data_IF_723412585166
#
_entry.id   IF_723412585166
#
_cell.length_a   1.000
_cell.length_b   1.000
_cell.length_c   1.000
_cell.angle_alpha   90.00
_cell.angle_beta   90.00
_cell.angle_gamma   90.00
#
_symmetry.space_group_name_H-M   'P 1'
#
loop_
_entity.id
_entity.type
_entity.pdbx_description
1 polymer ?
#
# COMPACT_ATOMS: atom_id res chain seq x y z
N UNK A 1 10.16 -0.94 -2.49
CA UNK A 1 11.47 -2.10 -2.40
C UNK A 1 12.07 -1.85 -3.99
N UNK A 2 13.51 -2.55 -4.01
CA UNK A 2 14.30 -2.80 -5.27
C UNK A 2 13.13 -2.92 -6.85
N UNK A 3 12.59 -3.78 -5.82
CA UNK A 3 11.56 -4.68 -7.41
C UNK A 3 10.10 -4.14 -7.13
N UNK A 4 9.76 -3.37 -6.65
CA UNK A 4 8.66 -2.26 -7.13
C UNK A 4 8.93 -1.39 -7.92
N UNK A 5 7.81 -0.26 -8.40
CA UNK A 5 7.51 0.74 -8.89
C UNK A 5 8.08 1.82 -7.86
N UNK A 6 9.21 2.17 -8.54
CA UNK A 6 9.36 3.54 -7.09
C UNK A 6 8.54 4.79 -6.89
N UNK A 7 8.20 5.29 -5.91
CA UNK A 7 7.00 6.15 -5.54
C UNK A 7 7.18 7.67 -4.87
N UNK A 8 8.48 7.41 -4.66
CA UNK A 8 9.32 8.83 -4.40
C UNK A 8 8.53 10.25 -5.07
N UNK A 9 8.66 10.14 -6.75
CA UNK A 9 7.50 11.74 -6.88
C UNK A 9 6.58 11.55 -6.94
N UNK A 10 5.75 10.52 -6.51
CA UNK A 10 4.30 10.58 -6.27
C UNK A 10 3.86 11.03 -5.07
N UNK A 11 4.85 10.84 -3.80
CA UNK A 11 4.83 11.36 -2.22
C UNK A 11 5.19 12.46 -2.35
N UNK A 12 5.84 13.24 -3.58
CA UNK A 12 6.50 14.44 -3.53
C UNK A 12 5.08 15.08 -4.26
N UNK A 13 4.74 14.92 -5.05
CA UNK A 13 3.47 14.92 -5.66
C UNK A 13 2.11 15.28 -4.73
N UNK A 14 1.83 14.28 -4.20
CA UNK A 14 0.52 13.85 -3.10
C UNK A 14 0.74 15.23 -2.04
N UNK A 15 2.06 15.59 -1.39
CA UNK A 15 2.87 16.68 -0.75
C UNK A 15 2.29 18.47 -1.17
N UNK A 16 2.92 18.32 -2.74
CA UNK A 16 2.59 19.55 -3.56
C UNK A 16 1.11 19.58 -3.71
N UNK A 17 0.20 18.76 -3.90
CA UNK A 17 -0.90 19.52 -4.25
C UNK A 17 -2.00 19.37 -2.41
N UNK A 18 -1.16 19.28 -1.48
CA UNK A 18 -1.84 19.59 0.14
C UNK A 18 -2.84 18.22 0.31
N UNK A 19 -2.30 16.98 -0.15
CA UNK A 19 -3.27 15.94 -0.11
C UNK A 19 -2.49 15.37 1.69
N UNK A 20 -3.30 14.42 2.15
CA UNK A 20 -3.13 13.89 3.28
C UNK A 20 -2.21 12.40 2.91
N UNK A 21 -0.86 11.97 3.29
CA UNK A 21 -0.61 10.66 2.96
C UNK A 21 0.11 9.72 4.11
N UNK A 22 -0.22 8.80 4.11
CA UNK A 22 -0.43 7.58 4.66
C UNK A 22 0.58 6.23 4.20
N UNK A 23 1.44 6.06 5.09
CA UNK A 23 2.43 5.00 4.70
C UNK A 23 2.27 3.82 5.40
N UNK A 24 2.58 2.81 4.87
CA UNK A 24 2.02 1.27 5.64
C UNK A 24 3.13 1.02 6.76
N UNK A 25 2.69 0.76 8.21
CA UNK A 25 3.61 0.48 9.31
C UNK A 25 3.36 -0.80 9.40
N UNK A 26 4.30 -2.26 9.52
CA UNK A 26 3.50 -3.38 9.46
C UNK A 26 4.55 -4.00 10.93
N UNK A 27 3.72 -5.18 11.69
CA UNK A 27 3.99 -5.53 12.80
C UNK A 27 4.72 -7.14 12.87
N UNK A 28 5.96 -6.86 12.59
CA UNK A 28 6.98 -8.03 12.49
C UNK A 28 6.40 -9.70 12.68
N UNK A 29 5.70 -9.41 14.05
CA UNK A 29 4.91 -10.95 14.79
C UNK A 29 3.34 -11.17 14.23
N UNK A 30 3.12 -10.48 13.34
CA UNK A 30 1.41 -10.92 12.88
C UNK A 30 1.71 -10.24 11.31
N UNK A 31 0.30 -10.76 10.71
CA UNK A 31 -0.28 -10.21 9.73
C UNK A 31 -0.88 -8.43 10.02
N UNK A 32 -0.47 -7.97 11.08
CA UNK A 32 -1.42 -6.58 10.90
C UNK A 32 -0.07 -5.63 10.41
N UNK A 33 -1.14 -4.55 9.79
CA UNK A 33 -0.25 -3.31 9.23
C UNK A 33 -1.42 -2.19 9.37
N UNK A 34 -1.09 -0.96 10.17
CA UNK A 34 -1.44 0.25 9.85
C UNK A 34 -1.01 1.20 8.70
N UNK A 35 -1.62 1.99 8.18
CA UNK A 35 -1.49 3.13 7.38
C UNK A 35 -1.57 4.61 8.31
N UNK A 36 -0.37 4.93 8.74
CA UNK A 36 0.40 5.99 9.70
C UNK A 36 0.92 7.52 8.74
N UNK A 37 0.11 8.56 9.24
CA UNK A 37 0.34 9.54 8.58
C UNK A 37 2.06 10.14 8.60
N UNK A 38 2.34 10.73 7.40
CA UNK A 38 3.32 11.13 6.91
C UNK A 38 3.11 12.93 6.76
N UNK A 39 4.21 13.35 7.62
CA UNK A 39 4.17 14.69 7.93
C UNK A 39 4.52 15.83 7.03
N UNK A 40 5.90 15.00 6.06
CA UNK A 40 6.36 15.70 4.78
C UNK A 40 6.96 14.76 3.80
N UNK A 41 7.14 14.97 2.38
CA UNK A 41 7.91 14.03 1.39
C UNK A 41 9.47 13.53 1.82
N UNK A 42 10.09 14.59 3.16
CA UNK A 42 11.35 15.02 3.09
C UNK A 42 11.55 13.40 4.69
N UNK A 43 10.28 13.58 5.54
CA UNK A 43 10.34 12.91 6.60
C UNK A 43 10.86 11.19 6.23
N UNK A 44 10.41 10.74 4.94
CA UNK A 44 10.13 9.66 4.73
C UNK A 44 11.52 9.08 4.55
N UNK A 45 12.38 9.38 4.19
CA UNK A 45 13.89 9.25 4.16
C UNK A 45 14.68 9.47 5.63
N UNK A 46 14.13 10.08 6.79
CA UNK A 46 14.65 10.13 8.05
C UNK A 46 14.19 8.79 9.20
N UNK A 47 13.16 8.18 8.50
CA UNK A 47 12.51 7.27 9.09
C UNK A 47 13.44 6.21 9.12
N UNK A 48 13.57 5.32 10.46
CA UNK A 48 14.40 4.03 10.49
C UNK A 48 14.04 3.11 9.40
N UNK A 49 15.06 2.59 8.72
CA UNK A 49 14.34 0.98 7.57
C UNK A 49 14.19 -0.21 8.70
N UNK A 50 13.39 -0.96 8.05
CA UNK A 50 12.77 -1.89 9.40
C UNK A 50 14.32 -3.27 7.79
N UNK A 51 14.06 -4.13 8.27
CA UNK A 51 14.88 -5.59 7.84
C UNK A 51 14.70 -5.98 6.24
N UNK A 52 13.50 -5.07 5.57
CA UNK A 52 13.59 -5.53 4.50
C UNK A 52 13.58 -4.09 3.74
N UNK A 53 14.74 -3.39 3.96
CA UNK A 53 15.43 -1.97 3.74
C UNK A 53 13.86 -0.97 3.79
N UNK A 54 12.91 -1.04 4.11
CA UNK A 54 11.44 0.26 3.79
C UNK A 54 11.68 0.90 5.03
N UNK A 55 11.77 2.30 4.61
CA UNK A 55 11.20 3.09 5.91
C UNK A 55 10.09 3.26 6.21
N UNK A 56 9.96 3.21 7.27
CA UNK A 56 8.98 2.97 8.49
C UNK A 56 9.14 4.04 9.61
N UNK A 57 8.25 4.68 10.63
CA UNK A 57 8.30 5.02 12.07
C UNK A 57 8.27 3.94 12.63
N UNK A 58 9.05 3.74 14.02
CA UNK A 58 9.17 3.24 14.90
C UNK A 58 8.15 2.74 15.44
N UNK A 59 8.23 1.02 16.07
CA UNK A 59 7.09 0.56 16.89
C UNK A 59 6.26 1.58 17.87
N UNK A 60 7.22 2.10 18.25
CA UNK A 60 6.86 2.94 19.73
C UNK A 60 6.59 4.25 19.46
N UNK A 61 6.72 4.60 18.09
CA UNK A 61 6.23 6.14 18.00
C UNK A 61 4.81 6.27 17.84
N UNK A 62 4.34 7.49 18.45
CA UNK A 62 2.18 7.87 18.34
C UNK A 62 2.67 8.27 17.04
N UNK A 63 1.23 7.78 16.42
CA UNK A 63 1.27 8.01 14.85
C UNK A 63 0.07 8.31 14.77
N UNK A 64 -0.91 9.11 13.71
CA UNK A 64 -1.81 9.34 13.39
C UNK A 64 -2.00 8.28 12.10
N UNK A 65 -3.58 7.23 12.82
CA UNK A 65 -3.56 5.84 11.57
C UNK A 65 -4.56 6.34 11.14
N UNK A 66 -4.91 6.45 10.02
CA UNK A 66 -6.18 6.69 8.59
C UNK A 66 -7.38 6.14 8.93
N UNK A 67 -7.50 5.08 9.48
CA UNK A 67 -9.01 3.95 9.93
C UNK A 67 -9.09 5.26 11.27
N UNK A 68 -8.22 5.83 11.73
CA UNK A 68 -8.92 6.67 12.91
C UNK A 68 -9.34 7.81 12.74
N UNK A 69 -8.85 8.48 11.58
CA UNK A 69 -9.03 9.73 11.56
C UNK A 69 -9.86 9.80 9.97
N UNK A 70 -10.87 8.78 9.83
CA UNK A 70 -11.85 8.96 8.38
C UNK A 70 -11.76 8.03 7.32
N UNK A 71 -9.95 7.94 7.38
CA UNK A 71 -10.13 6.21 6.34
C UNK A 71 -9.21 6.54 4.95
N UNK A 72 -9.54 6.22 3.86
CA UNK A 72 -8.95 6.26 3.20
C UNK A 72 -9.41 6.46 1.83
N UNK A 73 -9.14 7.52 0.92
CA UNK A 73 -9.94 7.77 -0.75
C UNK A 73 -9.24 6.49 -1.74
N UNK A 74 -7.71 6.43 -1.47
CA UNK A 74 -7.45 5.84 -2.10
C UNK A 74 -5.61 5.38 -1.48
N UNK A 75 -5.76 3.60 -2.40
CA UNK A 75 -4.57 3.32 -1.50
C UNK A 75 -3.54 2.47 -3.40
N UNK A 76 -2.42 2.83 -3.14
CA UNK A 76 -1.75 2.18 -3.94
C UNK A 76 -1.40 0.90 -3.31
N UNK A 77 -1.42 -0.06 -4.37
CA UNK A 77 -1.62 -1.66 -4.04
C UNK A 77 0.09 -1.92 -4.49
N UNK A 78 0.57 -2.52 -3.83
CA UNK A 78 2.60 -3.50 -4.22
C UNK A 78 1.81 -5.03 -4.38
N UNK A 79 2.57 -5.22 -4.64
CA UNK A 79 2.26 -6.91 -5.59
C UNK A 79 3.40 -7.02 -6.62
N UNK A 80 3.81 -8.59 -6.27
CA UNK A 80 4.88 -9.02 -7.07
C UNK A 80 4.28 -9.61 -8.72
N UNK A 81 2.92 -9.43 -8.79
CA UNK A 81 2.39 -9.94 -9.97
C UNK A 81 1.01 -9.12 -9.99
N UNK A 82 0.17 -8.66 -10.95
CA UNK A 82 -1.11 -8.50 -11.52
C UNK A 82 -1.59 -9.30 -12.32
N UNK A 83 -2.98 -9.27 -12.76
CA UNK A 83 -3.50 -10.00 -13.81
C UNK A 83 -4.73 -8.93 -14.41
N UNK A 84 -5.74 -8.85 -15.70
CA UNK A 84 -6.57 -7.96 -16.13
C UNK A 84 -7.55 -8.20 -15.31
N UNK A 85 -8.01 -9.18 -14.62
CA UNK A 85 -9.17 -9.28 -13.92
C UNK A 85 -9.29 -8.68 -12.51
N UNK A 86 -7.87 -7.78 -12.02
CA UNK A 86 -7.51 -7.13 -10.89
C UNK A 86 -7.74 -8.04 -9.88
N UNK A 87 -6.75 -9.47 -10.20
CA UNK A 87 -6.63 -9.90 -8.91
C UNK A 87 -4.60 -9.97 -9.00
N UNK A 88 -4.11 -9.89 -7.78
CA UNK A 88 -3.12 -9.48 -7.39
C UNK A 88 -2.26 -10.72 -6.35
N UNK A 89 -0.78 -10.42 -6.61
CA UNK A 89 -0.30 -11.77 -6.27
C UNK A 89 0.66 -10.37 -5.22
N UNK A 90 0.87 -10.77 -3.51
CA UNK A 90 1.41 -10.33 -3.14
C UNK A 90 2.70 -11.39 -1.78
N UNK A 91 3.44 -10.87 -1.36
CA UNK A 91 4.33 -11.43 -1.28
C UNK A 91 3.78 -12.39 0.35
N UNK A 92 2.65 -13.29 0.27
CA UNK A 92 2.22 -14.56 1.24
C UNK A 92 1.94 -13.96 2.29
N UNK A 93 1.96 -12.90 2.88
CA UNK A 93 1.68 -12.25 4.15
C UNK A 93 0.20 -11.99 4.54
N UNK A 94 -0.39 -11.71 3.44
CA UNK A 94 -1.97 -10.87 3.62
C UNK A 94 -1.82 -9.82 4.05
N UNK A 95 -1.14 -9.34 4.17
CA UNK A 95 -1.00 -8.06 5.11
C UNK A 95 -2.02 -6.72 4.13
N UNK A 96 -2.10 -6.81 2.99
CA UNK A 96 -2.96 -5.72 2.14
C UNK A 96 -3.97 -6.42 2.20
N UNK A 97 -4.69 -7.61 2.11
CA UNK A 97 -5.87 -8.47 2.25
C UNK A 97 -6.55 -7.96 3.68
N UNK A 98 -5.56 -8.36 4.79
CA UNK A 98 -6.32 -8.18 5.43
C UNK A 98 -6.80 -6.48 5.89
N UNK A 99 -5.35 -5.74 5.58
CA UNK A 99 -5.82 -4.12 5.75
C UNK A 99 -7.29 -3.81 4.57
N UNK A 100 -7.61 -4.13 3.49
CA UNK A 100 -8.92 -3.91 2.98
C UNK A 100 -10.03 -4.41 3.57
N UNK A 101 -9.79 -5.56 4.34
CA UNK A 101 -11.09 -5.90 5.25
C UNK A 101 -11.28 -5.01 5.74
N UNK A 102 -9.72 -4.62 6.31
CA UNK A 102 -10.47 -3.56 7.67
C UNK A 102 -11.03 -2.30 7.07
N UNK A 103 -10.69 -1.75 6.24
CA UNK A 103 -10.98 -0.43 5.53
C UNK A 103 -12.41 -0.77 5.22
N UNK A 104 -13.46 -1.68 4.47
CA UNK A 104 -14.49 -2.14 4.42
C UNK A 104 -15.37 -2.62 5.47
N UNK A 105 -15.29 -2.76 6.98
CA UNK A 105 -15.39 -2.59 8.36
C UNK A 105 -15.59 -0.80 9.20
N UNK A 106 -14.76 -0.62 8.68
CA UNK A 106 -14.58 1.07 9.15
C UNK A 106 -14.92 1.93 8.49
N UNK A 107 -15.18 2.08 7.49
CA UNK A 107 -15.49 3.27 6.52
C UNK A 107 -16.58 2.76 5.30
N UNK A 108 -17.44 3.94 5.15
CA UNK A 108 -18.67 3.70 4.84
C UNK A 108 -18.32 3.36 2.97
N UNK A 109 -17.06 3.81 2.60
CA UNK A 109 -16.62 3.65 1.01
C UNK A 109 -15.35 2.94 1.12
N UNK A 110 -15.47 2.02 0.45
CA UNK A 110 -14.05 1.55 -0.23
C UNK A 110 -12.84 2.45 -0.53
N UNK A 111 -11.76 2.16 -0.06
CA UNK A 111 -10.74 3.09 -1.10
C UNK A 111 -10.94 2.61 -1.94
N UNK A 112 -10.44 3.64 -3.43
CA UNK A 112 -9.97 3.25 -4.32
C UNK A 112 -8.55 2.48 -4.95
N UNK A 113 -8.77 1.36 -5.36
CA UNK A 113 -7.31 0.66 -5.63
C UNK A 113 -6.57 0.50 -6.75
N UNK A 114 -5.24 0.79 -6.73
CA UNK A 114 -4.77 1.23 -7.72
C UNK A 114 -3.33 0.46 -7.85
N UNK A 115 -2.89 -0.31 -8.55
CA UNK A 115 -1.83 -1.47 -8.32
C UNK A 115 -0.72 -0.22 -9.21
N UNK A 116 0.51 0.21 -9.03
CA UNK A 116 1.39 0.50 -9.85
C UNK A 116 2.59 -0.67 -10.53
N UNK A 117 2.88 -1.16 -11.61
CA UNK A 117 3.63 -2.45 -11.51
C UNK A 117 4.25 -2.06 -12.72
N UNK A 118 5.35 -2.64 -13.29
CA UNK A 118 6.25 -3.11 -14.18
C UNK A 118 5.44 -4.26 -15.03
N UNK A 119 6.07 -3.74 -16.39
CA UNK A 119 5.00 -4.96 -16.89
C UNK A 119 5.09 -6.48 -17.21
N UNK A 120 6.16 -6.62 -16.77
CA UNK A 120 6.71 -7.93 -16.30
C UNK A 120 6.21 -8.65 -15.14
N UNK A 121 5.53 -7.58 -14.25
CA UNK A 121 4.33 -7.82 -13.54
C UNK A 121 2.74 -8.17 -13.91
N UNK A 122 3.23 -7.76 -15.08
CA UNK A 122 1.51 -8.62 -15.50
C UNK A 122 1.43 -10.03 -16.03
N UNK A 123 0.67 -10.74 -15.62
CA UNK A 123 0.04 -12.17 -15.53
C UNK A 123 -0.90 -12.70 -16.30
N UNK A 124 -1.09 -13.40 -17.02
CA UNK A 124 -1.89 -13.81 -18.03
C UNK A 124 -3.17 -14.65 -16.88
N UNK A 125 -2.67 -15.02 -15.42
CA UNK A 125 -3.30 -15.86 -14.29
C UNK A 125 -3.33 -15.56 -13.20
N UNK A 126 -3.40 -14.87 -12.12
CA UNK A 126 -2.70 -14.88 -10.63
C UNK A 126 -4.20 -15.74 -10.30
N UNK A 127 -3.28 -16.70 -9.45
CA UNK A 127 -3.78 -17.69 -8.67
C UNK A 127 -4.30 -17.09 -7.19
N UNK A 128 -5.42 -17.43 -7.05
CA UNK A 128 -6.29 -16.28 -5.84
C UNK A 128 -7.44 -17.58 -4.99
N UNK A 129 -7.14 -17.05 -3.44
CA UNK A 129 -7.93 -18.08 -2.62
C UNK A 129 -9.28 -17.22 -2.61
N UNK A 130 -10.02 -17.46 -1.26
CA UNK A 130 -11.02 -16.84 -0.61
C UNK A 130 -10.77 -15.70 0.05
N UNK A 131 -9.76 -15.39 0.52
CA UNK A 131 -9.53 -14.45 1.12
C UNK A 131 -8.71 -13.17 0.47
N UNK A 132 -8.14 -13.41 -0.80
CA UNK A 132 -7.79 -12.10 -1.79
C UNK A 132 -8.61 -11.27 -2.05
N UNK A 133 -8.26 -10.14 -1.95
CA UNK A 133 -8.67 -8.84 -2.27
C UNK A 133 -8.50 -8.63 -3.72
N UNK A 134 -9.46 -8.53 -4.61
CA UNK A 134 -9.46 -7.77 -5.87
C UNK A 134 -8.82 -6.12 -5.57
N UNK A 135 -8.36 -5.48 -6.71
CA UNK A 135 -8.00 -4.23 -6.91
C UNK A 135 -8.58 -3.79 -7.93
N UNK A 136 -9.14 -2.64 -7.40
CA UNK A 136 -9.91 -1.71 -9.12
C UNK A 136 -9.05 -1.84 -10.21
N UNK A 137 -8.14 -0.75 -10.26
CA UNK A 137 -7.10 -0.92 -10.83
C UNK A 137 -5.69 -1.35 -11.27
N UNK A 138 -4.98 -1.55 -12.17
CA UNK A 138 -3.27 -1.85 -12.76
C UNK A 138 -2.97 -1.26 -13.64
N UNK A 139 -2.20 -0.32 -13.17
CA UNK A 139 -1.71 0.76 -14.20
C UNK A 139 0.25 -0.06 -14.21
N UNK A 140 0.38 -0.13 -15.68
CA UNK A 140 1.38 -0.16 -16.39
C UNK A 140 1.86 0.26 -17.43
N UNK A 141 3.38 0.29 -17.49
CA UNK A 141 3.43 0.60 -19.11
C UNK A 141 2.67 0.40 -20.03
N UNK A 142 2.23 0.96 -21.10
CA UNK A 142 1.39 0.28 -22.38
C UNK A 142 2.81 0.62 -23.46
N UNK A 143 2.81 0.49 -24.18
CA UNK A 143 3.70 -0.17 -25.33
C UNK A 143 3.69 1.44 -26.25
#
# INVERSE_FOLDING_TARGET
>A
MQDEIETEEIIKDIFRRGKTCFIPRYKFKSSYMDMVKLFSAEEIFSLPKTSWNIHQPRDDEVREEALSTGGLDLIFMPGLGFDIQGNRLGRGKGYYDTYLKQCLQHQERKPYTIALAFKEQICGAVPVGENDMKIDEVLYEDK
#
